data_IF_033590647243
#
_entry.id   IF_033590647243
#
_cell.length_a   1.000
_cell.length_b   1.000
_cell.length_c   1.000
_cell.angle_alpha   90.00
_cell.angle_beta   90.00
_cell.angle_gamma   90.00
#
_symmetry.space_group_name_H-M   'P 1'
#
loop_
_entity.id
_entity.type
_entity.pdbx_description
1 polymer ?
#
# COMPACT_ATOMS: atom_id res chain seq x y z
N UNK A 1 -8.34 1.63 40.53
CA UNK A 1 -8.95 2.27 39.37
C UNK A 1 -8.49 3.53 38.59
N UNK A 2 -7.88 4.66 39.42
CA UNK A 2 -7.22 5.89 38.28
C UNK A 2 -5.82 5.33 37.79
N UNK A 3 -5.13 4.52 38.55
CA UNK A 3 -3.96 4.35 38.00
C UNK A 3 -4.03 3.18 36.57
N UNK A 4 -5.16 2.36 36.89
CA UNK A 4 -5.18 1.66 35.34
C UNK A 4 -5.50 2.12 34.11
N UNK A 5 -6.86 3.11 34.38
CA UNK A 5 -6.86 4.24 33.70
C UNK A 5 -5.95 5.01 32.61
N UNK A 6 -5.15 5.30 33.71
CA UNK A 6 -3.73 5.92 32.95
C UNK A 6 -2.97 4.63 32.03
N UNK A 7 -2.98 3.64 32.86
CA UNK A 7 -1.77 3.01 31.88
C UNK A 7 -2.55 2.42 30.66
N UNK A 8 -3.44 2.25 30.57
CA UNK A 8 -4.59 1.94 29.32
C UNK A 8 -4.48 3.40 28.32
N UNK A 9 -4.85 4.45 29.18
CA UNK A 9 -4.73 5.65 27.82
C UNK A 9 -3.14 5.66 27.45
N UNK A 10 -2.05 5.83 27.98
CA UNK A 10 -0.70 5.34 27.66
C UNK A 10 -0.21 4.26 26.82
N UNK A 11 -1.47 2.93 27.12
CA UNK A 11 -0.76 2.12 26.09
C UNK A 11 -1.69 2.63 24.41
N UNK A 12 -3.04 3.07 24.92
CA UNK A 12 -3.34 3.47 23.65
C UNK A 12 -2.61 4.72 23.03
N UNK A 13 -2.53 5.21 23.68
CA UNK A 13 -1.16 6.64 23.00
C UNK A 13 -0.19 6.29 22.04
N UNK A 14 0.67 5.25 22.72
CA UNK A 14 1.66 4.09 22.26
C UNK A 14 1.50 3.88 20.72
N UNK A 15 0.13 3.03 21.23
CA UNK A 15 -0.38 2.14 20.28
C UNK A 15 -0.84 3.02 18.84
N UNK A 16 -1.37 3.90 18.95
CA UNK A 16 -1.62 4.89 17.82
C UNK A 16 -0.23 5.53 17.69
N UNK A 17 0.50 6.46 18.01
CA UNK A 17 2.04 6.49 17.62
C UNK A 17 2.54 5.43 16.69
N UNK A 18 2.72 4.23 17.16
CA UNK A 18 3.44 3.03 16.78
C UNK A 18 2.59 2.99 15.55
N UNK A 19 1.76 2.97 15.35
CA UNK A 19 0.27 3.06 13.75
C UNK A 19 0.78 4.54 13.02
N UNK A 20 0.81 4.78 13.13
CA UNK A 20 0.62 6.42 12.75
C UNK A 20 2.31 6.73 12.10
N UNK A 21 3.21 6.65 13.01
CA UNK A 21 4.69 7.26 12.56
C UNK A 21 5.20 6.23 11.75
N UNK A 22 4.84 5.15 12.03
CA UNK A 22 5.54 3.54 11.23
C UNK A 22 5.32 3.42 10.08
N UNK A 23 3.73 3.61 9.85
CA UNK A 23 2.47 2.79 8.73
C UNK A 23 2.77 4.28 7.62
N UNK A 24 2.68 5.09 8.15
CA UNK A 24 2.60 6.63 7.09
C UNK A 24 3.22 6.41 5.38
N UNK A 25 2.57 6.48 4.46
CA UNK A 25 3.08 6.63 3.57
C UNK A 25 4.00 7.82 2.90
N UNK A 26 5.43 7.64 2.48
CA UNK A 26 6.25 8.58 2.70
C UNK A 26 5.83 9.32 1.33
N UNK A 27 6.12 9.15 0.34
CA UNK A 27 5.37 9.46 -0.98
C UNK A 27 4.69 8.28 -2.03
N UNK A 28 4.32 9.21 -2.86
CA UNK A 28 3.70 8.62 -3.97
C UNK A 28 4.35 8.30 -5.11
N UNK A 29 4.45 7.79 -5.85
CA UNK A 29 5.68 7.22 -6.95
C UNK A 29 4.67 7.37 -8.45
N UNK A 30 4.59 8.68 -8.67
CA UNK A 30 3.42 9.10 -9.65
C UNK A 30 3.54 8.56 -10.83
N UNK A 31 5.16 8.41 -11.31
CA UNK A 31 5.86 7.94 -12.82
C UNK A 31 5.48 6.71 -12.70
N UNK A 32 4.99 6.13 -12.33
CA UNK A 32 4.92 4.31 -11.96
C UNK A 32 2.68 4.47 -12.65
N UNK A 33 1.84 5.72 -12.14
CA UNK A 33 0.48 5.91 -12.83
C UNK A 33 0.59 5.47 -13.88
N UNK A 34 -0.66 4.84 -14.17
CA UNK A 34 -1.21 4.29 -15.33
C UNK A 34 0.13 3.69 -16.56
N UNK A 35 0.95 3.03 -15.98
CA UNK A 35 1.87 2.17 -16.49
C UNK A 35 1.52 0.94 -16.33
N UNK A 36 1.90 -0.37 -17.09
CA UNK A 36 2.10 -1.52 -16.92
C UNK A 36 3.03 -2.10 -16.09
N UNK A 37 2.73 -3.48 -15.76
CA UNK A 37 3.45 -3.85 -14.57
C UNK A 37 5.03 -4.00 -14.97
N UNK A 38 4.76 -4.96 -16.66
CA UNK A 38 6.34 -5.27 -17.55
C UNK A 38 6.81 -3.85 -17.31
N UNK A 39 6.33 -2.61 -17.55
CA UNK A 39 7.65 -1.49 -17.59
C UNK A 39 7.78 -0.90 -15.71
N UNK A 40 7.14 -1.39 -15.00
CA UNK A 40 7.98 -1.25 -13.52
C UNK A 40 8.89 -2.30 -13.17
N UNK A 41 8.64 -3.36 -13.60
CA UNK A 41 9.56 -4.71 -12.99
C UNK A 41 10.55 -4.43 -14.01
N UNK A 42 10.95 -3.96 -15.68
CA UNK A 42 12.06 -4.03 -16.52
C UNK A 42 12.21 -2.65 -16.61
N UNK A 43 11.79 -1.77 -16.14
CA UNK A 43 12.37 -0.10 -15.99
C UNK A 43 12.54 0.05 -14.58
N UNK A 44 11.88 0.16 -13.85
CA UNK A 44 12.16 0.65 -12.72
C UNK A 44 12.59 0.34 -11.37
N UNK A 45 11.88 -1.41 -10.98
CA UNK A 45 12.30 -2.00 -10.44
C UNK A 45 13.55 -2.99 -10.21
N UNK A 46 13.46 -2.97 -11.72
CA UNK A 46 14.17 -4.23 -12.29
C UNK A 46 14.66 -5.23 -11.88
N UNK A 47 13.91 -5.96 -11.05
CA UNK A 47 13.93 -6.80 -10.07
C UNK A 47 12.01 -7.29 -10.13
N UNK A 48 12.21 -8.65 -9.54
CA UNK A 48 10.80 -9.34 -9.69
C UNK A 48 10.38 -8.61 -7.68
N UNK A 49 8.97 -8.46 -7.67
CA UNK A 49 8.52 -8.32 -6.51
C UNK A 49 8.86 -9.55 -5.29
N UNK A 50 9.04 -9.01 -4.22
CA UNK A 50 9.32 -9.86 -2.75
C UNK A 50 7.95 -10.38 -2.37
N UNK A 51 6.57 -9.72 -2.36
CA UNK A 51 5.32 -10.18 -2.31
C UNK A 51 4.00 -9.69 -3.16
N UNK A 52 3.52 -10.53 -3.42
CA UNK A 52 2.41 -10.68 -4.34
C UNK A 52 1.01 -10.47 -3.40
N UNK A 53 -0.12 -10.12 -3.57
CA UNK A 53 -1.26 -10.58 -3.37
C UNK A 53 -2.09 -9.98 -4.05
N UNK A 54 -3.50 -10.74 -4.02
CA UNK A 54 -4.67 -9.99 -4.50
C UNK A 54 -5.47 -10.44 -3.79
N UNK A 55 -7.07 -8.91 -4.16
CA UNK A 55 -7.66 -9.06 -3.02
C UNK A 55 -8.93 -8.31 -3.95
N UNK A 56 -9.83 -8.44 -3.50
CA UNK A 56 -11.82 -7.93 -3.78
C UNK A 56 -11.83 -6.88 -3.51
N UNK A 57 -11.87 -5.32 -3.91
CA UNK A 57 -12.12 -3.91 -3.19
C UNK A 57 -13.62 -4.01 -3.26
N UNK A 58 -14.63 -5.00 -3.35
CA UNK A 58 -15.72 -4.64 -3.01
C UNK A 58 -16.05 -5.54 -1.55
N UNK A 59 -15.26 -5.91 -1.57
CA UNK A 59 -15.21 -7.26 0.09
C UNK A 59 -14.14 -6.43 1.19
N UNK A 60 -13.82 -5.14 0.71
CA UNK A 60 -12.68 -4.91 1.79
C UNK A 60 -13.05 -3.47 1.95
N UNK A 61 -14.33 -3.36 2.68
CA UNK A 61 -14.36 -1.96 3.76
C UNK A 61 -13.06 -1.31 3.82
N UNK A 62 -12.55 -0.56 3.17
CA UNK A 62 -11.78 0.98 3.77
C UNK A 62 -10.57 0.73 4.43
N UNK A 63 -9.98 -0.48 4.63
CA UNK A 63 -8.53 -0.79 5.24
C UNK A 63 -7.79 -1.31 4.68
N UNK A 64 -7.07 -0.57 3.46
CA UNK A 64 -5.71 -1.67 3.14
C UNK A 64 -4.73 -0.82 3.67
N UNK A 65 -3.83 -1.24 5.18
CA UNK A 65 -3.16 -0.86 5.22
C UNK A 65 -2.11 0.28 4.83
N UNK A 66 -2.84 1.68 5.09
CA UNK A 66 -2.24 2.95 4.90
C UNK A 66 -2.24 3.54 2.96
N UNK A 67 -2.87 2.60 2.33
CA UNK A 67 -2.68 2.93 0.81
C UNK A 67 -4.20 3.43 0.06
N UNK A 68 -4.78 4.59 0.42
CA UNK A 68 -6.03 4.96 0.23
C UNK A 68 -5.86 5.21 -1.26
N UNK A 69 -6.18 4.05 -2.43
CA UNK A 69 -6.32 3.52 -3.67
C UNK A 69 -6.97 5.07 -3.94
N UNK A 70 -6.50 6.32 -4.97
CA UNK A 70 -6.38 7.05 -4.65
C UNK A 70 -7.68 7.50 -5.91
N UNK A 71 -7.71 6.15 -7.02
CA UNK A 71 -8.83 6.40 -7.83
C UNK A 71 -9.07 4.96 -8.01
N UNK A 72 -10.34 4.86 -7.05
CA UNK A 72 -11.62 3.45 -7.46
C UNK A 72 -11.89 3.79 -8.39
N UNK A 73 -12.82 4.79 -8.81
CA UNK A 73 -13.09 5.47 -10.10
C UNK A 73 -13.04 4.67 -11.43
N UNK A 74 -11.50 4.51 -11.96
CA UNK A 74 -11.11 4.10 -13.08
C UNK A 74 -10.39 2.60 -13.02
N UNK A 75 -10.95 1.67 -12.35
CA UNK A 75 -11.18 0.52 -11.96
C UNK A 75 -12.85 0.20 -12.44
N UNK A 76 -12.29 -1.18 -12.77
CA UNK A 76 -13.38 -2.34 -13.79
C UNK A 76 -13.64 -3.35 -13.48
N UNK A 77 -12.48 -4.00 -12.89
CA UNK A 77 -12.46 -5.13 -12.15
C UNK A 77 -12.72 -5.12 -10.71
N UNK A 78 -12.96 -6.03 -9.75
CA UNK A 78 -12.81 -5.46 -8.04
C UNK A 78 -11.97 -6.32 -8.36
N UNK A 79 -10.61 -6.90 -9.08
CA UNK A 79 -9.78 -7.65 -8.17
C UNK A 79 -8.51 -6.65 -8.18
N UNK A 80 -7.81 -6.44 -7.38
CA UNK A 80 -6.68 -5.56 -7.21
C UNK A 80 -5.41 -6.65 -6.59
N UNK A 81 -4.28 -6.32 -7.83
CA UNK A 81 -2.93 -7.42 -7.33
C UNK A 81 -2.21 -6.23 -6.66
N UNK A 82 -1.48 -6.50 -5.56
CA UNK A 82 -0.60 -5.75 -4.97
C UNK A 82 0.81 -6.34 -5.15
N UNK A 83 1.58 -5.37 -5.71
CA UNK A 83 3.19 -5.98 -5.60
C UNK A 83 3.92 -5.18 -4.64
N UNK A 84 4.86 -5.97 -3.84
CA UNK A 84 5.67 -5.09 -2.74
C UNK A 84 7.05 -5.83 -3.10
N UNK A 85 8.26 -4.73 -2.96
CA UNK A 85 9.53 -4.14 -2.98
C UNK A 85 9.92 -3.89 -1.76
N UNK A 86 10.89 -5.01 -1.09
CA UNK A 86 11.01 -4.44 0.52
C UNK A 86 13.05 -4.24 0.09
N UNK A 87 13.37 -3.21 0.57
CA UNK A 87 14.69 -2.47 0.10
C UNK A 87 14.93 -2.76 1.76
N UNK A 88 16.53 -2.46 1.81
CA UNK A 88 17.50 -2.56 3.39
C UNK A 88 16.48 -1.19 4.03
N UNK A 89 16.13 0.17 3.02
CA UNK A 89 15.45 1.13 4.11
C UNK A 89 13.77 1.76 3.94
N UNK A 90 13.47 0.96 2.81
CA UNK A 90 11.83 1.11 2.60
C UNK A 90 11.35 -0.11 1.57
N UNK A 91 10.29 0.07 1.47
CA UNK A 91 9.32 -0.87 1.03
C UNK A 91 8.67 -0.01 -0.24
N UNK A 92 8.64 -0.67 -1.15
CA UNK A 92 7.77 0.27 -2.62
C UNK A 92 6.24 -0.55 -2.63
N UNK A 93 5.43 -0.48 -2.99
CA UNK A 93 4.27 -1.06 -3.33
C UNK A 93 3.45 -0.64 -4.14
N UNK A 94 3.17 -1.23 -5.16
CA UNK A 94 2.07 -0.90 -6.47
C UNK A 94 1.12 -1.66 -6.40
N UNK A 95 -0.21 -1.34 -7.25
CA UNK A 95 -1.96 -1.47 -7.54
C UNK A 95 -1.63 -1.51 -8.66
N UNK A 96 -1.82 -3.00 -9.16
CA UNK A 96 -2.24 -3.24 -9.98
C UNK A 96 -3.95 -3.32 -10.41
N UNK A 97 -4.38 -2.89 -11.48
CA UNK A 97 -5.70 -3.22 -11.23
C UNK A 97 -6.42 -3.47 -12.87
N UNK A 98 -7.35 -3.98 -13.73
CA UNK A 98 -8.16 -3.64 -14.75
C UNK A 98 -8.64 -2.50 -15.04
N UNK A 99 -8.41 -1.49 -16.14
CA UNK A 99 -9.12 -0.40 -16.09
C UNK A 99 -9.65 0.12 -17.33
N UNK A 100 -10.70 1.15 -17.62
CA UNK A 100 -11.02 1.12 -19.29
C UNK A 100 -10.29 1.38 -20.09
N UNK A 101 -8.59 1.43 -20.28
CA UNK A 101 -7.77 1.96 -20.68
C UNK A 101 -7.08 0.57 -20.82
N UNK A 102 -6.75 0.00 -20.03
CA UNK A 102 -5.96 -1.14 -20.00
C UNK A 102 -6.24 -2.30 -19.05
N UNK A 103 -5.69 -3.90 -19.60
CA UNK A 103 -6.37 -4.93 -18.83
C UNK A 103 -5.52 -4.67 -17.34
N UNK A 104 -4.65 -4.73 -17.45
CA UNK A 104 -3.31 -4.49 -16.05
C UNK A 104 -3.04 -2.54 -16.46
N UNK A 105 -3.23 -2.18 -15.37
CA UNK A 105 -2.29 -0.75 -15.09
C UNK A 105 -2.45 -0.62 -13.44
N UNK A 106 -1.42 0.23 -13.24
CA UNK A 106 -0.76 0.61 -12.47
C UNK A 106 -1.68 1.86 -12.09
N UNK A 107 -2.49 1.69 -10.91
CA UNK A 107 -3.71 2.66 -10.37
C UNK A 107 -3.45 2.99 -9.46
N UNK A 108 -2.10 3.04 -8.32
CA UNK A 108 -1.67 3.58 -7.36
C UNK A 108 -0.22 2.76 -6.59
N UNK A 109 0.75 3.47 -6.81
CA UNK A 109 2.10 3.41 -6.07
C UNK A 109 2.49 3.94 -5.28
N UNK A 110 3.08 3.40 -4.14
CA UNK A 110 3.67 4.11 -3.00
C UNK A 110 5.10 3.42 -2.34
N UNK A 111 5.83 4.90 -1.89
CA UNK A 111 6.86 4.40 -1.08
C UNK A 111 6.57 4.55 0.56
N UNK A 112 6.98 3.64 1.77
CA UNK A 112 6.89 3.12 2.72
C UNK A 112 8.08 3.02 3.49
N UNK A 113 8.45 3.67 4.46
CA UNK A 113 9.77 4.06 5.48
C UNK A 113 9.98 2.80 6.12
N UNK A 114 11.38 2.00 6.46
CA UNK A 114 11.27 1.00 7.06
C UNK A 114 10.10 0.19 8.03
N UNK A 115 10.24 -1.06 8.61
CA UNK A 115 9.70 -1.89 9.89
C UNK A 115 8.04 -1.56 9.76
N UNK A 116 7.52 -1.33 8.62
CA UNK A 116 5.73 -2.00 8.39
C UNK A 116 6.22 -3.61 7.81
N UNK A 117 5.98 -4.45 9.20
CA UNK A 117 5.62 -5.76 8.75
C UNK A 117 4.14 -6.02 9.16
N UNK A 118 3.31 -5.81 7.97
CA UNK A 118 1.84 -6.70 8.46
C UNK A 118 1.86 -7.87 8.63
#
# INVERSE_FOLDING_TARGET
>A
MKKIALLILILSAVGIWYFDAFHEPVETIDDLIGKNLDFANKVYFKSEADEITSFNINNSLNEFQGGIVNKKSIITDSIVYQYTWKYLNHKETIWVAKTKKQDLEIVDAIRYKKNVKF
#
